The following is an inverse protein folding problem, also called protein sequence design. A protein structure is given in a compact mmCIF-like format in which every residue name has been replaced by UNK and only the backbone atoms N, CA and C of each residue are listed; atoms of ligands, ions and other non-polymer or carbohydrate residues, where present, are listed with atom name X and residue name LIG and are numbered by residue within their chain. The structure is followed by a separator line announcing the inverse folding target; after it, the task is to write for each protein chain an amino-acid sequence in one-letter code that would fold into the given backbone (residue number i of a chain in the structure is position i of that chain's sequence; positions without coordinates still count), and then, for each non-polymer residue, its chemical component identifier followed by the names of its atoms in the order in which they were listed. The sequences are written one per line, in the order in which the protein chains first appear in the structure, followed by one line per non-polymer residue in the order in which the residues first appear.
data_IF_347333690945
#
_entry.id   IF_347333690945
#
_cell.length_a   1.000
_cell.length_b   1.000
_cell.length_c   1.000
_cell.angle_alpha   90.00
_cell.angle_beta   90.00
_cell.angle_gamma   90.00
#
_symmetry.space_group_name_H-M   'P 1'
#
loop_
_entity.id
_entity.type
_entity.pdbx_description
1 polymer ?
#
# COMPACT_ATOMS: atom_id res chain seq x y z
N UNK A 1 48.20 -25.45 11.40
CA UNK A 1 47.12 -24.16 11.38
C UNK A 1 45.95 -24.76 10.60
N UNK A 2 45.74 -25.90 9.58
CA UNK A 2 44.11 -26.04 9.50
C UNK A 2 42.95 -25.92 10.25
N UNK A 3 43.17 -26.62 11.65
CA UNK A 3 42.46 -26.96 12.68
C UNK A 3 41.61 -25.51 13.15
N UNK A 4 42.03 -24.53 13.30
CA UNK A 4 42.08 -23.43 13.66
C UNK A 4 40.77 -22.57 12.62
N UNK A 5 41.41 -22.10 11.32
CA UNK A 5 40.86 -22.01 9.90
C UNK A 5 39.51 -23.21 9.61
N UNK A 6 39.60 -23.97 9.98
CA UNK A 6 38.05 -24.61 10.13
C UNK A 6 37.25 -24.37 11.19
N UNK A 7 37.54 -24.39 12.37
CA UNK A 7 36.57 -23.68 13.51
C UNK A 7 35.81 -22.22 13.00
N UNK A 8 37.02 -21.49 12.68
CA UNK A 8 36.10 -19.98 12.22
C UNK A 8 35.76 -19.78 11.25
N UNK A 9 35.38 -20.83 10.04
CA UNK A 9 33.91 -21.22 9.12
C UNK A 9 33.29 -21.70 9.51
N UNK A 10 32.77 -23.00 10.51
CA UNK A 10 31.73 -23.52 11.20
C UNK A 10 31.09 -22.14 11.84
N UNK A 11 32.09 -21.49 12.59
CA UNK A 11 31.06 -20.78 13.38
C UNK A 11 30.50 -19.50 12.44
N UNK A 12 31.02 -18.73 11.46
CA UNK A 12 30.71 -18.08 10.86
C UNK A 12 29.60 -18.91 10.05
N UNK A 13 29.87 -19.92 9.67
CA UNK A 13 28.38 -20.53 9.16
C UNK A 13 27.24 -20.46 10.68
N UNK A 14 27.59 -20.82 10.98
CA UNK A 14 26.32 -20.93 12.30
C UNK A 14 25.84 -19.69 12.46
N UNK A 15 26.89 -18.48 12.34
CA UNK A 15 26.51 -17.13 12.81
C UNK A 15 25.47 -16.59 11.45
N UNK A 16 25.67 -17.52 9.89
CA UNK A 16 25.07 -16.84 8.86
C UNK A 16 23.49 -17.68 9.22
N UNK A 17 23.59 -18.83 9.57
CA UNK A 17 22.29 -19.38 9.91
C UNK A 17 21.75 -18.91 10.59
N UNK A 18 22.26 -18.71 12.41
CA UNK A 18 21.75 -18.03 13.21
C UNK A 18 20.68 -16.49 12.66
N UNK A 19 21.64 -15.73 12.21
CA UNK A 19 21.42 -14.59 11.22
C UNK A 19 20.01 -14.92 10.43
N UNK A 20 20.09 -15.89 9.49
CA UNK A 20 18.94 -15.71 8.70
C UNK A 20 17.97 -16.64 9.39
N UNK A 21 18.16 -17.27 10.35
CA UNK A 21 16.98 -17.88 11.50
C UNK A 21 15.98 -16.65 12.21
N UNK A 22 16.72 -15.81 12.65
CA UNK A 22 16.52 -14.41 12.99
C UNK A 22 15.83 -13.60 12.24
N UNK A 23 16.04 -13.56 11.09
CA UNK A 23 15.33 -12.68 10.19
C UNK A 23 14.34 -13.16 9.39
N UNK A 24 14.41 -14.43 8.99
CA UNK A 24 12.44 -15.08 8.54
C UNK A 24 11.11 -14.91 9.47
N UNK A 25 10.79 -14.18 9.63
CA UNK A 25 10.22 -14.34 10.37
C UNK A 25 8.19 -14.17 9.41
N UNK A 26 8.58 -14.71 7.86
CA UNK A 26 7.59 -14.87 7.17
C UNK A 26 6.37 -15.82 7.36
N UNK A 27 5.01 -15.83 7.73
CA UNK A 27 4.15 -16.19 8.19
C UNK A 27 3.26 -15.98 7.39
N UNK A 28 2.82 -17.22 6.61
CA UNK A 28 1.55 -16.57 5.33
C UNK A 28 0.51 -16.82 5.87
N UNK A 29 -0.07 -17.97 7.88
CA UNK A 29 -1.08 -18.15 8.69
C UNK A 29 -1.62 -16.30 8.84
N UNK A 30 -0.92 -15.52 9.10
CA UNK A 30 -1.34 -14.08 9.33
C UNK A 30 -2.66 -13.97 8.88
N UNK A 31 -2.57 -14.31 7.21
CA UNK A 31 -3.99 -13.92 6.43
C UNK A 31 -5.09 -14.87 6.89
N UNK A 32 -5.07 -15.51 7.97
CA UNK A 32 -6.00 -16.26 8.32
C UNK A 32 -6.68 -15.40 9.78
N UNK A 33 -6.04 -14.84 10.19
CA UNK A 33 -6.60 -13.76 11.05
C UNK A 33 -6.86 -12.78 10.99
N UNK A 34 -7.15 -12.12 9.69
CA UNK A 34 -7.53 -11.03 9.30
C UNK A 34 -9.27 -11.10 9.14
N UNK A 35 -9.75 -10.09 9.58
CA UNK A 35 -11.34 -10.17 9.18
C UNK A 35 -11.68 -8.26 8.69
N UNK A 36 -12.94 -8.80 8.25
CA UNK A 36 -13.58 -7.53 7.43
C UNK A 36 -13.22 -7.21 5.78
N UNK A 37 -13.52 -6.18 5.38
CA UNK A 37 -13.26 -5.89 3.75
C UNK A 37 -12.00 -4.84 3.25
N UNK A 38 -11.71 -5.34 2.70
CA UNK A 38 -10.67 -4.19 1.95
C UNK A 38 -11.28 -4.01 0.36
N UNK A 39 -11.43 -2.99 0.09
CA UNK A 39 -11.21 -2.27 -1.50
C UNK A 39 -10.09 -1.94 -1.74
N UNK A 40 -9.41 -2.31 -3.58
CA UNK A 40 -8.53 -1.74 -3.51
C UNK A 40 -7.86 -2.22 -5.11
N UNK A 41 -7.04 -0.71 -5.69
CA UNK A 41 -6.55 -1.17 -7.02
C UNK A 41 -5.92 -1.80 -7.61
N UNK A 42 -6.17 -2.73 -8.78
CA UNK A 42 -4.91 -3.39 -8.70
C UNK A 42 -4.99 -3.41 -10.76
N UNK A 43 -4.01 -3.41 -11.09
CA UNK A 43 -3.77 -3.81 -12.42
C UNK A 43 -3.80 -5.06 -13.00
N UNK A 44 -4.53 -5.31 -14.22
CA UNK A 44 -4.78 -6.51 -14.88
C UNK A 44 -3.55 -6.89 -15.61
N UNK A 45 -4.38 -7.81 -16.45
CA UNK A 45 -2.48 -7.80 -17.72
C UNK A 45 -2.37 -7.24 -18.89
N UNK A 46 -4.07 -6.46 -18.80
CA UNK A 46 -3.69 -5.16 -19.73
C UNK A 46 -3.45 -4.01 -19.20
N UNK A 47 -2.62 -4.29 -18.04
CA UNK A 47 -2.07 -2.97 -17.52
C UNK A 47 -3.27 -1.65 -16.81
N UNK A 48 -4.33 -2.10 -16.49
CA UNK A 48 -5.30 -1.37 -16.86
C UNK A 48 -5.35 -1.48 -14.88
N UNK A 49 -5.59 -0.36 -14.32
CA UNK A 49 -6.03 0.02 -13.30
C UNK A 49 -7.35 -0.31 -12.83
N UNK A 50 -7.68 -1.23 -12.09
CA UNK A 50 -9.21 -1.48 -11.82
C UNK A 50 -9.77 -1.66 -10.21
N UNK A 51 -11.25 -1.40 -9.81
CA UNK A 51 -10.92 -1.01 -8.75
C UNK A 51 -12.12 -2.82 -8.29
N UNK A 52 -11.64 -3.36 -7.31
CA UNK A 52 -11.70 -4.38 -6.85
C UNK A 52 -12.17 -4.27 -5.29
N UNK A 53 -12.80 -5.33 -4.55
CA UNK A 53 -13.11 -5.30 -3.10
C UNK A 53 -12.73 -7.12 -2.81
N UNK A 54 -12.61 -7.39 -1.90
CA UNK A 54 -12.26 -8.85 -1.35
C UNK A 54 -12.09 -9.04 0.31
N UNK A 55 -12.38 -10.07 0.74
CA UNK A 55 -11.87 -9.90 1.95
C UNK A 55 -10.95 -9.57 2.45
N UNK A 56 -11.01 -9.30 3.41
CA UNK A 56 -9.06 -9.19 4.37
C UNK A 56 -8.07 -10.21 4.48
N UNK A 57 -8.76 -11.20 4.24
CA UNK A 57 -7.98 -12.39 3.72
C UNK A 57 -7.50 -13.17 2.50
N UNK A 58 -8.15 -12.08 1.78
CA UNK A 58 -7.74 -11.91 0.40
C UNK A 58 -8.56 -12.98 -0.43
N UNK A 59 -9.96 -14.00 0.52
CA UNK A 59 -10.88 -14.45 -0.17
C UNK A 59 -11.91 -13.72 -0.75
N UNK A 60 -12.73 -14.30 -1.71
CA UNK A 60 -13.90 -14.22 -1.96
C UNK A 60 -13.62 -12.83 -3.03
N UNK A 61 -12.78 -12.39 -3.74
CA UNK A 61 -12.06 -11.27 -4.94
C UNK A 61 -13.04 -11.19 -5.62
N UNK A 62 -13.75 -9.55 -6.22
CA UNK A 62 -14.65 -9.47 -7.20
C UNK A 62 -14.33 -8.19 -7.86
N UNK A 63 -14.69 -8.10 -8.99
CA UNK A 63 -14.43 -6.76 -9.02
C UNK A 63 -15.92 -5.99 -9.49
N UNK A 64 -15.53 -4.79 -8.82
CA UNK A 64 -16.43 -3.93 -8.23
C UNK A 64 -16.56 -2.75 -9.60
N UNK A 65 -15.50 -2.20 -10.39
CA UNK A 65 -15.58 -1.45 -11.52
C UNK A 65 -14.28 -1.41 -12.04
N UNK A 66 -14.55 -1.61 -13.46
CA UNK A 66 -13.47 -1.00 -14.51
C UNK A 66 -13.89 0.39 -15.19
N UNK A 67 -13.60 1.01 -15.00
CA UNK A 67 -13.21 2.45 -15.79
C UNK A 67 -13.23 2.49 -17.47
N UNK A 68 -13.90 2.84 -18.16
CA UNK A 68 -13.36 2.87 -20.04
C UNK A 68 -13.58 4.66 -20.36
N UNK A 69 -12.97 5.03 -20.05
CA UNK A 69 -12.21 6.65 -20.43
C UNK A 69 -12.16 6.83 -21.29
N UNK A 70 -13.14 7.53 -22.21
CA UNK A 70 -13.56 8.07 -23.20
C UNK A 70 -12.58 9.40 -23.25
N UNK A 71 -11.45 9.78 -22.94
CA UNK A 71 -10.64 10.95 -23.35
C UNK A 71 -9.31 10.31 -23.39
N UNK A 72 -8.84 10.95 -24.30
CA UNK A 72 -7.66 11.05 -25.15
C UNK A 72 -6.25 11.50 -24.70
N UNK A 73 -5.37 10.81 -23.71
CA UNK A 73 -4.34 11.64 -23.48
C UNK A 73 -3.87 12.12 -24.27
N UNK A 74 -2.89 13.39 -23.91
CA UNK A 74 -1.96 14.06 -24.77
C UNK A 74 -1.24 13.45 -26.01
N UNK A 75 -0.95 12.40 -26.03
CA UNK A 75 -0.83 11.21 -27.35
C UNK A 75 -1.71 10.47 -27.94
N UNK A 76 -3.02 11.46 -27.60
CA UNK A 76 -4.42 10.40 -28.61
C UNK A 76 -4.69 8.69 -27.88
N UNK A 77 -4.40 8.45 -26.80
CA UNK A 77 -4.61 7.13 -26.25
C UNK A 77 -5.59 7.24 -25.29
N UNK A 78 -6.42 5.91 -25.05
CA UNK A 78 -7.45 6.16 -24.01
C UNK A 78 -6.99 6.04 -22.91
N UNK A 79 -7.57 6.56 -21.67
CA UNK A 79 -6.87 5.91 -20.56
C UNK A 79 -7.71 5.60 -19.25
N UNK A 80 -8.42 4.49 -18.92
CA UNK A 80 -8.60 3.48 -18.56
C UNK A 80 -8.61 3.26 -17.77
N UNK A 81 -7.63 3.39 -16.69
CA UNK A 81 -7.08 3.99 -15.37
C UNK A 81 -7.87 4.38 -14.46
N UNK A 82 -8.15 3.48 -13.12
CA UNK A 82 -8.13 4.56 -11.94
C UNK A 82 -7.46 4.67 -11.45
N UNK A 83 -6.90 5.83 -10.93
CA UNK A 83 -5.58 6.41 -9.84
C UNK A 83 -5.83 6.50 -8.65
N UNK A 84 -6.90 6.85 -8.29
CA UNK A 84 -6.99 6.58 -6.28
C UNK A 84 -8.46 6.23 -6.42
N UNK A 85 -9.20 6.00 -5.21
CA UNK A 85 -10.14 6.07 -4.64
C UNK A 85 -10.49 6.09 -3.05
N UNK A 86 -11.93 6.32 -2.46
CA UNK A 86 -12.23 6.19 -1.07
C UNK A 86 -12.95 6.07 -0.94
N UNK A 87 -13.64 4.58 -0.33
CA UNK A 87 -14.78 4.21 -0.14
C UNK A 87 -15.05 4.65 1.51
N UNK A 88 -16.41 5.80 1.51
CA UNK A 88 -17.02 6.15 2.57
C UNK A 88 -17.75 5.01 3.23
N UNK A 89 -17.77 4.48 4.37
CA UNK A 89 -18.70 3.68 5.22
C UNK A 89 -19.98 4.30 5.69
N UNK A 90 -20.13 5.54 5.63
CA UNK A 90 -21.14 5.93 6.18
C UNK A 90 -22.38 6.20 5.24
N UNK A 91 -22.07 6.17 3.91
CA UNK A 91 -22.85 6.54 2.89
C UNK A 91 -22.82 5.02 1.90
N UNK A 92 -21.72 4.03 1.99
CA UNK A 92 -21.76 2.90 1.34
C UNK A 92 -21.57 3.39 0.15
N UNK A 93 -20.39 4.58 -0.37
CA UNK A 93 -20.14 4.90 -1.62
C UNK A 93 -18.60 5.04 -1.76
N UNK A 94 -18.32 5.20 -2.86
CA UNK A 94 -16.56 4.94 -3.23
C UNK A 94 -16.66 6.58 -3.98
N UNK A 95 -15.97 7.60 -3.98
CA UNK A 95 -15.41 8.21 -4.54
C UNK A 95 -14.51 7.92 -5.72
N UNK A 96 -14.14 7.91 -6.59
CA UNK A 96 -12.53 7.55 -7.82
C UNK A 96 -12.37 8.73 -8.39
N UNK A 97 -11.11 8.28 -8.46
CA UNK A 97 -10.35 9.71 -9.79
C UNK A 97 -9.77 8.81 -10.81
N UNK A 98 -10.82 9.08 -12.56
CA UNK A 98 -10.37 8.74 -13.64
C UNK A 98 -10.73 10.03 -14.86
N UNK A 99 -10.10 9.84 -15.89
CA UNK A 99 -9.86 10.27 -17.06
C UNK A 99 -11.45 10.70 -17.60
N UNK A 100 -12.12 11.90 -17.55
CA UNK A 100 -13.00 12.09 -18.75
C UNK A 100 -13.49 12.73 -19.72
N UNK A 101 -13.77 12.72 -20.99
CA UNK A 101 -13.84 13.78 -21.70
C UNK A 101 -11.98 14.36 -22.19
N UNK A 102 -10.97 14.00 -21.95
CA UNK A 102 -9.52 14.33 -22.09
C UNK A 102 -9.01 15.37 -20.32
N UNK A 103 -10.00 14.71 -19.13
CA UNK A 103 -9.72 15.42 -18.13
C UNK A 103 -10.26 14.77 -17.16
N UNK A 104 -8.79 14.77 -16.21
CA UNK A 104 -8.86 14.26 -14.48
C UNK A 104 -10.24 14.68 -14.23
N UNK A 105 -11.10 13.38 -13.53
CA UNK A 105 -12.66 14.12 -12.80
C UNK A 105 -12.75 12.59 -11.58
N UNK A 106 -13.53 13.22 -11.10
CA UNK A 106 -14.11 12.45 -9.83
C UNK A 106 -15.14 12.04 -10.03
N UNK A 107 -15.95 10.69 -9.74
CA UNK A 107 -16.79 10.15 -9.86
C UNK A 107 -17.15 9.45 -8.45
N UNK A 108 -18.11 8.95 -8.50
CA UNK A 108 -19.46 8.53 -7.46
C UNK A 108 -19.75 7.33 -7.99
N UNK A 109 -19.21 6.13 -6.86
CA UNK A 109 -20.07 4.77 -7.26
C UNK A 109 -20.87 4.16 -6.21
N UNK A 110 -22.07 4.16 -6.71
CA UNK A 110 -22.78 3.59 -5.78
C UNK A 110 -22.68 2.03 -5.34
N UNK A 111 -22.40 1.10 -4.36
CA UNK A 111 -22.50 -0.39 -4.28
C UNK A 111 -23.91 -0.83 -4.68
N UNK A 112 -25.04 -0.33 -5.21
CA UNK A 112 -26.35 -1.37 -5.66
C UNK A 112 -25.90 -1.37 -6.93
N UNK A 113 -24.92 -0.96 -8.03
CA UNK A 113 -24.76 -2.04 -9.31
C UNK A 113 -24.79 -0.69 -10.20
N UNK A 114 -25.41 0.77 -9.31
CA UNK A 114 -26.17 1.75 -10.67
C UNK A 114 -24.22 2.29 -11.64
N UNK A 115 -24.48 2.88 -12.45
CA UNK A 115 -23.22 3.34 -13.43
C UNK A 115 -22.69 4.62 -12.27
N UNK A 116 -21.37 4.82 -12.49
CA UNK A 116 -20.83 5.86 -11.54
C UNK A 116 -21.35 7.10 -12.07
N UNK A 117 -21.89 7.98 -11.01
CA UNK A 117 -22.01 9.43 -11.24
C UNK A 117 -20.85 10.56 -11.45
N UNK A 118 -20.52 11.14 -12.77
CA UNK A 118 -19.69 12.19 -12.35
C UNK A 118 -20.30 13.39 -11.55
N UNK A 119 -19.10 13.75 -10.58
CA UNK A 119 -18.96 14.73 -9.69
C UNK A 119 -18.56 16.30 -10.51
N UNK A 120 -17.14 16.29 -11.19
CA UNK A 120 -16.54 17.55 -11.04
C UNK A 120 -15.28 16.52 -11.35
N UNK A 121 -14.50 18.01 -11.75
CA UNK A 121 -13.07 17.83 -12.40
C UNK A 121 -12.26 17.79 -11.22
N UNK A 122 -11.27 17.01 -11.39
CA UNK A 122 -10.42 16.99 -10.36
C UNK A 122 -9.80 18.07 -9.99
N UNK A 123 -9.13 18.89 -8.53
CA UNK A 123 -8.49 19.96 -8.84
C UNK A 123 -7.06 19.88 -9.13
N UNK A 124 -6.10 20.43 -10.25
CA UNK A 124 -4.52 20.50 -9.66
C UNK A 124 -4.30 21.37 -8.70
N UNK A 125 -3.38 20.76 -8.22
CA UNK A 125 -2.63 21.79 -7.10
C UNK A 125 -1.11 21.42 -7.48
N UNK A 126 -0.46 22.53 -7.28
CA UNK A 126 1.38 22.63 -7.33
C UNK A 126 1.40 22.10 -5.91
N UNK A 127 2.27 21.11 -5.93
CA UNK A 127 3.41 20.75 -4.78
C UNK A 127 4.86 20.83 -5.24
N UNK A 128 5.61 21.21 -4.65
CA UNK A 128 7.04 21.21 -4.73
C UNK A 128 7.73 21.37 -6.25
N UNK A 129 7.10 22.36 -6.69
CA UNK A 129 7.21 22.51 -8.15
C UNK A 129 6.57 21.48 -9.47
N UNK A 130 5.93 20.54 -8.78
CA UNK A 130 5.44 19.70 -9.71
C UNK A 130 3.90 19.70 -9.33
N UNK A 131 3.09 20.20 -10.46
CA UNK A 131 1.52 19.88 -10.70
C UNK A 131 0.97 18.33 -10.33
N UNK A 132 0.09 18.56 -9.52
CA UNK A 132 -0.77 16.77 -9.26
C UNK A 132 -2.00 17.06 -9.24
N UNK A 133 -2.80 16.47 -9.28
CA UNK A 133 -3.90 16.01 -9.38
C UNK A 133 -4.36 16.00 -7.77
N UNK A 134 -5.31 16.42 -7.12
CA UNK A 134 -6.09 16.20 -5.96
C UNK A 134 -6.31 14.71 -5.62
N UNK A 135 -5.51 14.40 -5.92
CA UNK A 135 -6.29 12.69 -5.17
C UNK A 135 -7.38 12.92 -4.24
N UNK A 136 -8.26 12.29 -4.81
CA UNK A 136 -9.85 11.95 -3.58
C UNK A 136 -9.17 12.30 -2.34
N UNK A 137 -9.49 13.22 -1.12
CA UNK A 137 -8.74 13.48 -0.16
C UNK A 137 -8.91 11.86 0.54
N UNK A 138 -7.89 11.08 1.07
CA UNK A 138 -7.51 10.31 1.30
C UNK A 138 -6.74 10.02 2.61
N UNK A 139 -7.23 10.03 3.61
CA UNK A 139 -7.18 9.38 4.41
C UNK A 139 -6.95 8.27 4.60
N UNK A 140 -5.91 7.60 4.27
CA UNK A 140 -5.41 6.53 3.68
C UNK A 140 -4.94 5.70 4.78
N UNK A 141 -6.47 5.35 5.86
CA UNK A 141 -6.12 4.55 6.99
C UNK A 141 -5.88 5.23 8.00
N UNK A 142 -6.66 5.64 9.08
CA UNK A 142 -6.29 6.13 10.44
C UNK A 142 -4.88 5.51 10.85
N UNK A 143 -3.86 6.13 10.63
CA UNK A 143 -2.30 6.23 10.71
C UNK A 143 -2.20 7.11 12.24
N UNK A 144 -2.94 8.10 12.66
CA UNK A 144 -3.13 9.03 13.71
C UNK A 144 -4.59 9.00 14.41
N UNK A 145 -4.32 8.91 15.68
CA UNK A 145 -5.31 9.50 16.61
C UNK A 145 -4.40 10.49 17.83
N UNK A 146 -5.56 10.78 18.70
CA UNK A 146 -5.05 12.18 19.71
C UNK A 146 -3.64 11.53 20.32
N UNK A 147 -3.62 9.89 20.90
CA UNK A 147 -2.41 9.19 21.49
C UNK A 147 -1.51 8.39 20.78
N UNK A 148 -2.07 8.40 19.98
CA UNK A 148 -1.13 7.36 18.76
C UNK A 148 -1.05 7.90 17.58
N UNK A 149 0.07 7.60 16.76
CA UNK A 149 0.06 7.22 15.54
C UNK A 149 1.37 6.71 14.91
N UNK A 150 1.45 5.89 13.13
CA UNK A 150 2.07 6.10 12.26
C UNK A 150 2.83 6.62 11.41
N UNK A 151 4.69 6.88 11.94
CA UNK A 151 4.94 7.66 10.73
C UNK A 151 6.45 7.12 10.48
N UNK A 152 6.85 7.55 9.28
CA UNK A 152 8.47 6.75 8.59
C UNK A 152 9.57 8.23 9.02
N UNK A 153 10.49 7.19 9.84
CA UNK A 153 11.53 7.72 10.09
C UNK A 153 12.66 7.32 9.76
N UNK A 154 13.85 8.11 9.47
CA UNK A 154 15.06 7.16 8.34
C UNK A 154 14.66 5.79 7.90
N UNK A 155 13.67 6.00 6.47
CA UNK A 155 13.06 4.53 5.79
C UNK A 155 12.46 3.25 6.83
N UNK A 156 12.48 3.59 8.05
CA UNK A 156 11.48 2.72 9.23
C UNK A 156 10.34 3.16 9.71
N UNK A 157 10.07 2.33 9.77
CA UNK A 157 8.33 2.50 10.57
C UNK A 157 8.23 2.35 11.75
N UNK A 158 7.79 3.46 12.53
CA UNK A 158 8.06 3.62 13.89
C UNK A 158 6.18 4.37 14.37
N UNK A 159 5.92 3.47 15.83
CA UNK A 159 4.85 4.08 16.07
C UNK A 159 5.12 4.75 17.14
N UNK A 160 4.16 6.11 17.57
CA UNK A 160 3.89 6.89 18.92
C UNK A 160 2.76 6.60 19.79
N UNK A 161 2.84 5.93 20.92
CA UNK A 161 1.97 5.57 21.69
C UNK A 161 2.17 6.65 22.88
N UNK A 162 1.38 7.32 22.83
CA UNK A 162 1.59 8.37 24.36
C UNK A 162 2.93 9.34 24.14
N UNK A 163 3.30 9.49 23.44
CA UNK A 163 4.45 10.54 22.91
C UNK A 163 5.83 9.69 23.00
N UNK A 164 5.54 8.36 23.38
CA UNK A 164 6.95 7.26 23.23
C UNK A 164 7.14 6.66 21.92
N UNK A 165 8.01 6.77 20.74
CA UNK A 165 8.19 6.01 19.93
C UNK A 165 8.51 4.46 19.79
N UNK A 166 8.09 3.79 19.49
CA UNK A 166 8.73 2.43 19.19
C UNK A 166 9.14 2.32 17.58
N UNK A 167 10.01 1.76 17.37
CA UNK A 167 10.65 1.33 15.90
C UNK A 167 9.76 -0.09 16.10
N UNK A 168 8.92 -0.14 15.00
CA UNK A 168 8.11 -1.47 14.41
C UNK A 168 8.79 -2.43 13.26
N UNK A 169 9.31 -1.58 12.35
CA UNK A 169 9.88 -1.85 11.41
C UNK A 169 11.43 -1.29 11.25
N UNK A 170 12.23 -2.06 11.43
CA UNK A 170 13.84 -0.96 11.12
C UNK A 170 14.27 -1.50 9.94
N UNK A 171 14.44 -0.36 9.44
CA UNK A 171 14.99 -0.19 7.66
C UNK A 171 17.01 -0.44 7.99
N UNK A 172 17.48 -0.91 7.26
CA UNK A 172 19.04 -1.59 7.57
C UNK A 172 19.46 -1.54 6.55
N UNK A 173 19.67 -1.13 5.57
CA UNK A 173 20.12 -0.42 4.14
C UNK A 173 20.83 0.74 4.20
N UNK A 174 21.25 1.11 3.22
CA UNK A 174 21.94 2.53 2.86
C UNK A 174 20.76 3.55 2.80
N UNK A 175 20.61 4.52 4.11
CA UNK A 175 19.94 5.50 4.08
C UNK A 175 20.78 6.38 2.64
N UNK A 176 20.11 6.66 1.37
CA UNK A 176 20.60 7.92 0.12
C UNK A 176 19.51 9.10 0.77
N UNK A 177 20.42 9.76 0.94
CA UNK A 177 19.29 11.70 1.27
C UNK A 177 19.66 11.82 -0.14
N UNK A 178 20.01 11.92 -0.91
CA UNK A 178 20.57 12.31 -2.44
C UNK A 178 19.98 11.77 -3.72
N UNK A 179 19.16 10.84 -3.57
CA UNK A 179 18.64 10.23 -4.90
C UNK A 179 17.02 9.67 -4.13
N UNK A 180 16.69 10.86 -4.63
CA UNK A 180 14.23 10.36 -5.37
C UNK A 180 14.51 8.86 -5.56
N UNK A 181 14.77 8.19 -4.50
CA UNK A 181 14.84 6.43 -4.99
C UNK A 181 14.76 5.63 -3.13
N UNK A 182 14.82 6.41 -2.16
CA UNK A 182 15.31 6.00 -0.84
C UNK A 182 14.51 4.44 -0.74
N UNK A 183 15.12 3.89 -0.54
CA UNK A 183 14.67 2.39 -0.34
C UNK A 183 14.34 2.29 1.17
N UNK A 184 13.22 1.51 1.43
CA UNK A 184 12.57 2.11 2.97
C UNK A 184 10.87 1.39 3.64
N UNK A 185 10.34 1.34 4.10
CA UNK A 185 9.17 1.29 4.04
C UNK A 185 8.20 2.57 4.63
N UNK A 186 7.06 2.24 3.77
CA UNK A 186 6.24 3.25 3.89
C UNK A 186 4.45 2.65 4.55
N UNK A 187 4.18 3.39 5.56
CA UNK A 187 3.34 2.77 6.25
C UNK A 187 1.95 3.12 4.88
N UNK A 188 0.98 2.15 4.47
CA UNK A 188 0.01 2.43 4.34
C UNK A 188 -1.18 2.37 4.79
N UNK A 189 -1.55 1.44 6.27
CA UNK A 189 -2.59 1.53 6.72
C UNK A 189 -2.57 0.19 7.81
N UNK A 190 -3.01 0.71 9.09
CA UNK A 190 -4.08 -0.20 10.18
C UNK A 190 -5.27 -1.05 10.08
N UNK A 191 -5.37 -2.57 10.29
CA UNK A 191 -6.25 -3.06 10.55
C UNK A 191 -7.64 -1.96 11.59
N UNK A 192 -8.80 -1.83 11.13
CA UNK A 192 -9.68 -1.31 12.19
C UNK A 192 -9.55 -1.69 13.65
N UNK A 193 -8.80 -3.07 14.08
CA UNK A 193 -8.76 -3.32 15.35
C UNK A 193 -7.38 -2.64 16.32
N UNK A 194 -6.60 -1.71 14.68
CA UNK A 194 -5.39 -1.71 15.15
C UNK A 194 -4.16 -2.82 15.42
N UNK A 195 -4.40 -4.09 15.18
CA UNK A 195 -3.17 -5.31 15.04
C UNK A 195 -2.40 -5.47 14.26
N UNK A 196 -3.00 -4.68 13.12
CA UNK A 196 -1.98 -5.45 11.81
C UNK A 196 -1.77 -4.12 10.73
N UNK A 197 -0.69 -4.28 10.37
CA UNK A 197 -0.09 -2.76 9.63
C UNK A 197 0.43 -3.61 8.35
N UNK A 198 -0.59 -2.64 7.11
CA UNK A 198 -0.45 -3.20 6.20
C UNK A 198 1.27 -1.78 5.74
N UNK A 199 2.11 -2.38 5.17
CA UNK A 199 2.92 -1.11 4.68
C UNK A 199 3.52 -1.37 3.34
N UNK A 200 4.10 -0.75 2.17
CA UNK A 200 4.96 -0.80 1.03
C UNK A 200 6.32 -0.66 1.31
N UNK A 201 7.23 -1.16 0.73
CA UNK A 201 8.47 -0.39 0.65
C UNK A 201 8.82 0.20 -0.41
N UNK A 202 9.20 1.16 -0.07
CA UNK A 202 9.88 2.23 -1.15
C UNK A 202 11.05 1.60 -1.40
N UNK A 203 11.69 2.10 -3.03
CA UNK A 203 13.09 1.62 -3.46
C UNK A 203 12.77 -0.01 -4.08
N UNK A 204 11.81 -0.16 -5.20
CA UNK A 204 11.72 -0.87 -6.25
C UNK A 204 12.33 0.61 -7.41
N UNK A 205 13.56 -0.04 -7.44
CA UNK A 205 14.24 0.58 -8.73
C UNK A 205 13.54 1.35 -9.61
N UNK A 206 14.04 2.11 -10.77
CA UNK A 206 13.69 2.80 -11.59
C UNK A 206 12.90 1.66 -12.49
N UNK A 207 12.36 0.85 -12.71
CA UNK A 207 11.95 -0.56 -13.28
C UNK A 207 10.63 -0.94 -12.56
N UNK A 208 10.53 -0.79 -11.41
CA UNK A 208 9.43 -1.08 -10.26
C UNK A 208 8.48 -0.84 -10.86
N UNK A 209 8.29 0.50 -10.90
CA UNK A 209 7.38 1.71 -11.29
C UNK A 209 7.09 1.31 -12.73
N UNK A 210 8.09 0.68 -13.68
CA UNK A 210 7.60 0.36 -15.33
C UNK A 210 6.99 -0.58 -15.65
N UNK A 211 7.38 -1.85 -14.54
CA UNK A 211 6.54 -3.09 -14.45
C UNK A 211 5.37 -3.47 -13.67
N UNK A 212 4.99 -1.80 -12.80
CA UNK A 212 3.65 -1.80 -12.49
C UNK A 212 3.20 -3.03 -10.92
N UNK A 213 4.48 -3.18 -10.50
CA UNK A 213 4.25 -3.85 -9.12
C UNK A 213 4.04 -3.08 -7.85
N UNK A 214 2.84 -2.87 -7.26
CA UNK A 214 2.91 -2.19 -6.02
C UNK A 214 2.50 -3.33 -4.72
N UNK A 215 3.61 -4.24 -4.39
CA UNK A 215 3.94 -5.04 -3.46
C UNK A 215 3.55 -4.64 -2.46
N UNK A 216 2.60 -4.93 -1.32
CA UNK A 216 2.29 -4.28 -0.27
C UNK A 216 2.33 -5.80 0.71
N UNK A 217 2.81 -5.56 2.22
CA UNK A 217 2.98 -6.87 2.80
C UNK A 217 1.96 -6.32 4.20
N UNK A 218 1.77 -7.51 4.92
CA UNK A 218 1.11 -7.29 6.33
C UNK A 218 1.93 -7.91 7.23
N UNK A 219 1.89 -7.03 8.59
CA UNK A 219 2.66 -6.97 9.49
C UNK A 219 1.74 -7.32 11.07
N UNK A 220 1.75 -8.41 11.64
CA UNK A 220 1.11 -8.67 13.11
C UNK A 220 1.78 -7.55 14.26
N UNK A 221 1.72 -6.90 14.51
CA UNK A 221 2.01 -5.60 15.49
C UNK A 221 2.56 -6.27 16.90
N UNK A 222 2.01 -7.36 17.14
CA UNK A 222 2.37 -8.17 18.10
C UNK A 222 3.74 -9.07 18.49
N UNK A 223 3.05 -9.65 16.97
CA UNK A 223 3.98 -10.70 17.28
C UNK A 223 5.67 -10.47 16.48
N UNK A 224 5.36 -9.76 15.39
CA UNK A 224 6.48 -9.00 14.60
C UNK A 224 6.43 -10.17 13.16
N UNK A 225 5.91 -11.35 13.03
CA UNK A 225 5.55 -11.98 12.00
C UNK A 225 4.91 -11.21 10.99
N UNK A 226 5.15 -11.37 9.59
CA UNK A 226 4.83 -10.42 8.61
C UNK A 226 4.51 -11.63 7.31
N UNK A 227 4.11 -10.94 6.28
CA UNK A 227 4.25 -11.62 4.87
C UNK A 227 3.77 -10.70 4.05
N UNK A 228 3.54 -11.25 2.40
CA UNK A 228 3.30 -10.49 1.58
C UNK A 228 2.29 -10.34 1.52
N UNK A 229 1.31 -9.54 1.00
CA UNK A 229 0.33 -9.57 1.09
C UNK A 229 -1.16 -9.29 -0.25
N UNK A 230 -0.51 -8.12 -0.98
CA UNK A 230 -1.36 -8.12 -2.03
C UNK A 230 -0.78 -7.21 -3.03
N UNK A 231 -0.38 -7.44 -4.21
CA UNK A 231 -0.32 -6.12 -5.24
C UNK A 231 -1.39 -5.10 -5.99
N UNK A 232 -1.08 -4.33 -5.12
CA UNK A 232 -2.38 -3.06 -5.10
C UNK A 232 -1.29 -1.23 -5.29
N UNK A 233 -1.74 -0.66 -5.67
CA UNK A 233 -1.74 0.64 -5.98
C UNK A 233 -2.27 1.34 -4.91
N UNK A 234 -3.29 1.71 -4.51
CA UNK A 234 -4.01 1.77 -3.20
C UNK A 234 -5.04 0.80 -2.67
N UNK A 235 -4.93 1.00 -1.32
CA UNK A 235 -5.79 -0.02 -0.56
C UNK A 235 -6.81 0.74 0.27
N UNK A 236 -7.56 0.31 0.91
CA UNK A 236 -8.52 0.75 1.91
C UNK A 236 -8.53 -0.20 2.69
N UNK A 237 -8.69 -0.50 4.08
CA UNK A 237 -9.24 -1.43 5.01
C UNK A 237 -10.69 -0.93 5.80
N UNK A 238 -12.02 -1.78 5.66
CA UNK A 238 -12.86 -1.34 6.38
C UNK A 238 -13.52 -2.45 7.39
N UNK A 239 -14.15 -2.25 8.24
CA UNK A 239 -15.10 -3.29 8.50
C UNK A 239 -16.64 -2.47 8.68
N UNK A 240 -17.41 -2.85 7.80
CA UNK A 240 -18.84 -2.60 8.29
C UNK A 240 -19.12 -2.82 9.57
N UNK A 241 -19.65 -1.74 10.41
CA UNK A 241 -20.67 -1.96 11.63
C UNK A 241 -21.84 -2.52 11.36
#
# INVERSE_FOLDING_TARGET
MKKKSIILAVLCVVLVIFYIKLTDRKNVNILNELEGEIYYLMKDDDHISKLYKSDANLKNKTLIYSHKGKGMTSSGGSNDNIIDFRYYTESKKIEFEAMHNGEWSIFELSMDGSEPKYLRKAKEIKIDDKYRVFNVDVDYINLVSENFYIHEKNDSIFINIEGKDKCILKYSGFVRSDISGATGYTPQGLSPDGKFLVYGTTGSTGFGFLLGEYKRFIINLDTKEYTEYINSQSIQWVIEK
#
